data_IF_101498407887
#
_entry.id   IF_101498407887
#
_cell.length_a   1.000
_cell.length_b   1.000
_cell.length_c   1.000
_cell.angle_alpha   90.00
_cell.angle_beta   90.00
_cell.angle_gamma   90.00
#
_symmetry.space_group_name_H-M   'P 1'
#
loop_
_entity.id
_entity.type
_entity.pdbx_description
1 polymer ?
#
# COMPACT_ATOMS: atom_id res chain seq x y z
N UNK A 1 28.37 -16.16 -35.02
CA UNK A 1 28.18 -15.46 -34.08
C UNK A 1 27.45 -15.19 -33.09
N UNK A 2 27.45 -15.50 -32.12
CA UNK A 2 27.04 -15.15 -30.98
C UNK A 2 26.33 -13.94 -30.52
N UNK A 3 25.20 -13.86 -30.57
CA UNK A 3 24.57 -12.82 -29.92
C UNK A 3 24.25 -13.06 -27.73
N UNK A 4 25.01 -12.54 -27.72
CA UNK A 4 25.40 -11.88 -25.95
C UNK A 4 24.14 -11.28 -26.02
N UNK A 5 22.47 -11.69 -25.70
CA UNK A 5 21.61 -10.45 -25.10
C UNK A 5 21.96 -10.33 -24.00
N UNK A 6 22.60 -8.98 -23.74
CA UNK A 6 22.86 -8.12 -21.68
C UNK A 6 20.80 -7.80 -21.36
N UNK A 7 21.12 -8.90 -20.41
CA UNK A 7 19.53 -8.64 -19.60
C UNK A 7 19.77 -7.11 -18.82
N UNK A 8 19.36 -6.00 -19.23
CA UNK A 8 19.34 -4.97 -18.51
C UNK A 8 18.55 -5.19 -17.07
N UNK A 9 19.44 -4.87 -15.92
CA UNK A 9 18.71 -5.05 -14.62
C UNK A 9 18.21 -3.56 -14.44
N UNK A 10 16.93 -3.35 -14.81
CA UNK A 10 16.73 -1.98 -14.48
C UNK A 10 16.59 -2.30 -12.45
N UNK A 11 18.06 -2.02 -12.12
CA UNK A 11 18.19 -1.44 -10.50
C UNK A 11 16.96 -0.51 -10.30
N UNK A 12 15.98 0.06 -9.72
CA UNK A 12 14.79 0.79 -9.30
C UNK A 12 15.95 0.89 -8.04
N UNK A 13 16.40 1.73 -7.99
CA UNK A 13 17.81 2.78 -6.41
C UNK A 13 16.03 3.15 -6.19
N UNK A 14 15.62 2.75 -4.91
CA UNK A 14 14.88 2.86 -4.08
C UNK A 14 15.91 4.31 -3.26
N UNK A 15 15.78 5.85 -3.51
CA UNK A 15 16.28 6.75 -3.04
C UNK A 15 15.61 6.72 -1.67
N UNK A 16 16.87 6.33 -0.72
CA UNK A 16 16.64 6.67 0.76
C UNK A 16 16.55 8.10 1.18
N UNK A 17 15.46 8.48 1.16
CA UNK A 17 14.99 9.53 1.96
C UNK A 17 15.39 9.83 3.62
N UNK A 18 16.59 9.91 3.55
CA UNK A 18 17.02 10.39 4.82
C UNK A 18 16.74 11.49 5.64
N UNK A 19 15.70 11.53 6.17
CA UNK A 19 15.40 12.38 7.22
C UNK A 19 15.27 11.81 8.61
N UNK A 20 16.20 12.55 9.80
CA UNK A 20 16.20 11.98 10.76
C UNK A 20 14.52 12.71 11.59
N UNK A 21 14.20 10.47 11.99
CA UNK A 21 13.20 10.59 13.04
C UNK A 21 13.69 8.94 13.19
N UNK A 22 12.89 8.75 14.69
CA UNK A 22 13.15 7.32 14.95
C UNK A 22 11.83 6.63 14.12
N UNK A 23 11.68 5.83 12.76
CA UNK A 23 10.41 5.64 12.07
C UNK A 23 10.52 4.13 12.52
N UNK A 24 9.20 4.07 13.10
CA UNK A 24 8.31 3.11 13.52
C UNK A 24 7.91 2.29 12.32
N UNK A 25 8.79 2.59 11.04
CA UNK A 25 8.59 1.72 9.92
C UNK A 25 8.75 0.00 10.22
N UNK A 26 8.05 -1.04 9.93
CA UNK A 26 7.71 -1.75 10.23
C UNK A 26 8.52 -2.60 8.81
N UNK A 27 9.78 -3.66 9.51
CA UNK A 27 10.17 -4.08 8.55
C UNK A 27 10.21 -4.73 7.86
N UNK A 28 10.22 -4.34 6.27
CA UNK A 28 9.17 -5.28 5.11
C UNK A 28 9.54 -6.73 5.35
N UNK A 29 8.90 -7.73 5.55
CA UNK A 29 9.20 -9.31 5.55
C UNK A 29 9.05 -9.62 4.14
N UNK A 30 10.15 -10.32 4.32
CA UNK A 30 10.24 -11.59 2.77
C UNK A 30 9.57 -12.06 2.38
N UNK A 31 9.36 -12.40 1.00
CA UNK A 31 8.43 -13.95 0.99
C UNK A 31 8.48 -15.28 1.85
N UNK A 32 9.56 -15.48 2.00
CA UNK A 32 9.75 -16.47 3.36
C UNK A 32 9.22 -16.31 4.51
N UNK A 33 9.07 -14.94 4.97
CA UNK A 33 8.53 -15.10 6.42
C UNK A 33 7.07 -15.06 5.90
N UNK A 34 6.49 -13.98 5.16
CA UNK A 34 5.13 -14.40 4.71
C UNK A 34 4.31 -15.17 4.90
N UNK A 35 5.21 -16.58 4.46
CA UNK A 35 4.28 -17.78 4.23
C UNK A 35 4.81 -18.59 5.68
N UNK A 36 5.39 -18.08 6.18
CA UNK A 36 5.47 -18.98 7.89
C UNK A 36 4.74 -17.99 8.41
N UNK A 37 3.19 -16.93 8.59
CA UNK A 37 2.23 -16.52 9.40
C UNK A 37 1.72 -17.35 9.18
N UNK A 38 0.94 -17.21 10.77
CA UNK A 38 -0.74 -17.61 10.83
C UNK A 38 -1.33 -16.26 10.11
N UNK A 39 -2.76 -16.94 9.80
CA UNK A 39 -3.53 -15.81 9.08
C UNK A 39 -3.78 -14.50 10.54
N UNK A 40 -4.01 -14.91 11.22
CA UNK A 40 -3.71 -14.06 12.17
C UNK A 40 -2.79 -12.82 12.03
N UNK A 41 -1.56 -13.64 12.26
CA UNK A 41 -0.31 -12.70 11.78
C UNK A 41 -0.39 -11.94 11.07
N UNK A 42 -0.77 -12.58 9.82
CA UNK A 42 -1.07 -12.05 7.97
C UNK A 42 -1.66 -10.87 8.37
N UNK A 43 -3.04 -10.73 9.05
CA UNK A 43 -3.67 -9.89 9.19
C UNK A 43 -3.56 -9.07 10.05
N UNK A 44 -2.40 -9.17 10.88
CA UNK A 44 -1.72 -8.36 11.60
C UNK A 44 -0.95 -7.06 11.16
N UNK A 45 0.14 -8.20 10.31
CA UNK A 45 0.99 -7.11 9.12
C UNK A 45 0.38 -6.61 8.33
N UNK A 46 -0.51 -7.35 7.58
CA UNK A 46 -1.29 -6.00 6.62
C UNK A 46 -2.38 -4.91 7.21
N UNK A 47 -2.70 -5.15 8.29
CA UNK A 47 -3.41 -3.78 9.45
C UNK A 47 -2.01 -2.85 9.65
N UNK A 48 -0.71 -2.97 10.17
CA UNK A 48 0.47 -2.49 10.04
C UNK A 48 0.60 -1.82 8.85
N UNK A 49 0.91 -2.22 8.12
CA UNK A 49 1.06 -1.55 6.43
C UNK A 49 -0.05 -0.57 5.98
N UNK A 50 -1.35 -1.02 6.24
CA UNK A 50 -2.61 -0.24 6.30
C UNK A 50 -2.31 1.46 6.82
N UNK A 51 -1.99 0.86 8.17
CA UNK A 51 -1.78 1.79 9.39
C UNK A 51 -0.61 2.79 9.04
N UNK A 52 0.76 2.16 8.65
CA UNK A 52 1.47 2.95 7.99
C UNK A 52 1.30 3.88 7.20
N UNK A 53 0.63 3.40 5.94
CA UNK A 53 0.03 4.07 4.94
C UNK A 53 -0.64 5.63 5.08
N UNK A 54 -1.77 5.48 6.07
CA UNK A 54 -2.45 6.79 6.56
C UNK A 54 -1.59 7.23 7.68
N UNK A 55 -0.45 7.15 8.15
CA UNK A 55 0.24 7.91 9.02
C UNK A 55 1.25 8.48 8.13
N UNK A 56 1.70 7.98 7.01
CA UNK A 56 2.43 8.52 6.03
C UNK A 56 1.75 9.74 5.29
N UNK A 57 0.63 9.78 4.75
CA UNK A 57 -0.49 10.63 4.56
C UNK A 57 -0.62 11.66 5.54
N UNK A 58 -0.82 11.43 6.20
CA UNK A 58 -1.46 12.27 7.35
C UNK A 58 0.36 13.36 7.84
N UNK A 59 1.00 12.75 7.72
CA UNK A 59 2.31 13.53 8.22
C UNK A 59 2.64 14.14 6.76
N UNK A 60 2.31 13.83 5.47
CA UNK A 60 2.49 14.88 4.30
C UNK A 60 1.34 16.12 4.12
N UNK A 61 0.12 15.80 4.74
CA UNK A 61 -0.87 16.40 4.95
C UNK A 61 0.01 17.88 5.76
N UNK A 62 0.81 17.36 6.82
CA UNK A 62 1.04 18.44 7.41
C UNK A 62 2.58 19.50 6.96
N UNK A 63 2.94 18.48 6.34
CA UNK A 63 4.39 19.09 5.49
C UNK A 63 3.89 20.26 4.56
N UNK A 64 2.68 19.85 4.07
CA UNK A 64 2.58 20.52 2.84
C UNK A 64 1.19 21.37 3.25
N UNK A 65 1.45 22.72 3.81
CA UNK A 65 0.82 23.91 3.92
C UNK A 65 -0.73 24.21 2.90
N UNK A 66 -0.15 24.48 1.77
CA UNK A 66 -0.99 24.04 0.07
C UNK A 66 -0.55 22.73 -0.31
N UNK A 67 -1.83 22.26 -1.02
CA UNK A 67 -1.50 21.40 -1.76
C UNK A 67 -0.99 21.28 -3.21
N UNK A 68 -0.09 20.68 -3.95
CA UNK A 68 0.94 21.22 -5.02
C UNK A 68 1.03 20.16 -5.88
N UNK A 69 1.85 19.49 -7.04
CA UNK A 69 1.93 18.89 -7.63
C UNK A 69 3.34 18.17 -6.63
N UNK A 70 4.25 18.74 -5.96
CA UNK A 70 5.36 17.84 -5.22
C UNK A 70 4.01 17.53 -4.30
N UNK A 71 3.51 17.39 -3.60
CA UNK A 71 2.47 17.06 -2.79
C UNK A 71 1.63 15.54 -3.57
N UNK A 72 1.02 16.03 -4.47
CA UNK A 72 0.61 15.40 -5.19
C UNK A 72 1.63 13.70 -5.74
N UNK A 73 2.76 13.98 -6.01
CA UNK A 73 3.70 13.18 -6.37
C UNK A 73 4.07 12.11 -5.15
N UNK A 74 4.35 13.09 -4.37
CA UNK A 74 4.82 12.25 -3.02
C UNK A 74 3.47 11.66 -2.28
N UNK A 75 2.23 11.97 -2.36
CA UNK A 75 1.34 10.95 -1.63
C UNK A 75 1.08 9.96 -3.03
N UNK A 76 1.27 9.54 -3.75
CA UNK A 76 1.02 8.72 -4.98
C UNK A 76 2.27 7.52 -4.78
N UNK A 77 3.68 8.51 -4.40
CA UNK A 77 4.98 7.33 -4.11
C UNK A 77 4.38 6.57 -2.86
N UNK A 78 4.05 7.64 -1.81
CA UNK A 78 3.54 6.41 -0.49
C UNK A 78 2.37 5.32 -0.82
N UNK A 79 1.45 5.56 -1.33
CA UNK A 79 0.35 4.83 -1.90
C UNK A 79 0.82 3.99 -2.60
N UNK A 80 1.55 3.78 -3.60
CA UNK A 80 2.27 2.98 -4.62
C UNK A 80 3.22 1.86 -3.96
N UNK A 81 4.20 2.52 -3.12
CA UNK A 81 4.97 1.86 -2.07
C UNK A 81 3.85 0.96 -0.62
N UNK A 82 3.03 1.51 -0.20
CA UNK A 82 2.32 0.70 0.35
C UNK A 82 1.52 -0.49 -0.48
N UNK A 83 0.73 0.30 -2.01
CA UNK A 83 0.39 -1.59 -2.72
C UNK A 83 1.53 -1.72 -2.70
N UNK A 84 2.31 -1.62 -3.51
CA UNK A 84 4.02 -2.55 -3.47
C UNK A 84 3.92 -3.34 -1.98
N UNK A 85 3.66 -3.20 -0.83
CA UNK A 85 3.97 -4.02 0.49
C UNK A 85 2.61 -5.21 0.13
N UNK A 86 1.81 -4.75 -0.14
CA UNK A 86 0.27 -5.92 0.33
C UNK A 86 0.34 -6.58 -1.16
N UNK A 87 0.47 -6.37 -1.78
CA UNK A 87 1.25 -7.18 -3.56
C UNK A 87 1.96 -8.64 -2.66
N UNK A 88 2.93 -8.21 -2.15
CA UNK A 88 4.01 -9.25 -1.67
C UNK A 88 2.97 -9.83 -0.84
N UNK A 89 2.20 -9.91 -0.26
CA UNK A 89 1.40 -10.98 0.59
C UNK A 89 -0.01 -11.66 0.11
N UNK A 90 0.02 -10.38 -1.49
CA UNK A 90 -1.27 -11.65 -2.26
C UNK A 90 -0.58 -12.49 -2.90
N UNK A 91 0.55 -12.20 -3.92
CA UNK A 91 1.67 -13.11 -4.11
C UNK A 91 1.54 -14.50 -3.45
N UNK A 92 2.12 -14.28 -1.87
CA UNK A 92 1.75 -15.95 -1.02
C UNK A 92 0.67 -16.78 -1.46
N UNK A 93 -0.76 -15.54 -1.42
CA UNK A 93 -2.02 -16.39 -1.21
C UNK A 93 -2.60 -16.78 -3.10
N UNK A 94 -1.63 -16.14 -3.76
CA UNK A 94 -2.26 -16.96 -5.05
C UNK A 94 -1.22 -18.29 -5.10
N UNK A 95 -0.20 -18.18 -4.62
CA UNK A 95 0.72 -19.57 -4.41
C UNK A 95 -0.14 -20.87 -3.55
N UNK A 96 -1.36 -20.72 -2.90
CA UNK A 96 -1.74 -21.37 -2.09
C UNK A 96 -3.35 -22.08 -2.45
N UNK A 97 -3.81 -23.01 -1.74
CA UNK A 97 -5.35 -23.20 -2.04
C UNK A 97 -6.48 -22.52 -1.99
N UNK A 98 -7.50 -22.40 -2.74
CA UNK A 98 -8.47 -22.00 -2.58
C UNK A 98 -9.07 -21.69 -0.62
N UNK A 99 -9.01 -22.94 -0.21
CA UNK A 99 -9.72 -23.10 0.84
C UNK A 99 -8.65 -22.44 2.20
N UNK A 100 -7.32 -22.53 1.74
CA UNK A 100 -6.38 -21.81 2.83
C UNK A 100 -6.54 -20.25 2.67
N UNK A 101 -6.43 -19.98 1.13
CA UNK A 101 -7.06 -18.42 0.70
C UNK A 101 -7.59 -17.90 1.54
N UNK A 102 -8.85 -18.63 1.30
CA UNK A 102 -10.19 -17.93 2.05
C UNK A 102 -9.58 -17.93 3.89
N UNK A 103 -8.68 -18.50 4.46
CA UNK A 103 -8.78 -18.51 6.06
C UNK A 103 -8.19 -16.81 6.14
N UNK A 104 -7.04 -17.04 5.37
CA UNK A 104 -6.09 -15.50 5.29
C UNK A 104 -7.26 -14.24 4.61
N UNK A 105 -7.54 -14.72 4.24
CA UNK A 105 -8.71 -13.46 3.90
C UNK A 105 -9.44 -12.81 4.81
N UNK A 106 -10.17 -14.07 5.25
CA UNK A 106 -11.26 -13.67 6.39
C UNK A 106 -10.44 -13.06 7.85
N UNK A 107 -9.39 -13.44 7.87
CA UNK A 107 -8.48 -12.79 8.86
C UNK A 107 -8.98 -11.80 8.72
N UNK A 108 -8.38 -11.22 7.56
CA UNK A 108 -8.34 -9.25 6.95
C UNK A 108 -9.67 -8.91 6.40
N UNK A 109 -10.74 -9.12 7.03
CA UNK A 109 -11.92 -8.95 7.11
C UNK A 109 -12.25 -8.06 8.53
N UNK A 110 -11.37 -8.84 9.19
CA UNK A 110 -11.87 -7.73 10.51
C UNK A 110 -11.12 -6.58 10.84
N UNK A 111 -10.66 -5.67 9.76
CA UNK A 111 -9.90 -4.59 10.08
C UNK A 111 -11.17 -3.09 10.58
N UNK A 112 -10.61 -2.21 11.14
CA UNK A 112 -9.37 -2.25 11.83
C UNK A 112 -9.71 -2.80 13.34
N UNK A 113 -9.45 -4.17 13.81
CA UNK A 113 -9.11 -4.74 15.33
C UNK A 113 -8.52 -3.96 16.38
N UNK A 114 -7.74 -3.22 15.91
CA UNK A 114 -6.64 -2.80 16.69
C UNK A 114 -6.13 -1.85 16.24
N UNK A 115 -6.06 -0.39 16.63
CA UNK A 115 -5.34 0.66 16.79
C UNK A 115 -5.74 1.58 15.12
N UNK A 116 -6.12 0.60 14.12
CA UNK A 116 -6.40 1.63 13.11
C UNK A 116 -8.15 2.40 12.76
N UNK A 117 -8.59 2.44 13.94
CA UNK A 117 -9.85 3.60 14.50
C UNK A 117 -9.00 4.73 14.63
N UNK A 118 -8.00 4.83 15.48
CA UNK A 118 -7.47 5.83 16.06
C UNK A 118 -6.23 6.71 15.30
N UNK A 119 -5.84 6.11 14.14
CA UNK A 119 -5.48 6.30 12.89
C UNK A 119 -6.06 7.10 12.05
N UNK A 120 -7.10 6.51 11.88
CA UNK A 120 -8.08 6.69 10.36
C UNK A 120 -8.75 8.41 10.84
N UNK A 121 -9.38 8.15 11.93
CA UNK A 121 -10.42 9.37 12.63
C UNK A 121 -9.59 10.81 12.25
N UNK A 122 -8.01 10.84 13.35
CA UNK A 122 -7.48 12.19 13.04
C UNK A 122 -7.21 12.04 11.58
N UNK A 123 -6.71 11.18 10.92
CA UNK A 123 -6.80 11.47 9.36
C UNK A 123 -7.82 12.12 8.38
N UNK A 124 -8.76 11.69 8.55
CA UNK A 124 -10.57 11.73 8.08
C UNK A 124 -9.88 12.84 8.53
N UNK A 125 -10.38 13.22 9.38
CA UNK A 125 -10.47 14.56 9.87
C UNK A 125 -9.76 16.10 9.51
N UNK A 126 -8.19 15.33 9.32
CA UNK A 126 -7.34 16.53 9.05
C UNK A 126 -7.91 16.63 7.31
N UNK A 127 -7.75 15.43 6.49
CA UNK A 127 -8.63 15.58 4.88
C UNK A 127 -9.38 16.70 4.62
N UNK A 128 -10.85 16.30 5.79
CA UNK A 128 -12.18 17.02 5.64
C UNK A 128 -11.61 18.26 5.66
N UNK A 129 -10.75 19.05 6.59
CA UNK A 129 -10.33 20.23 6.80
C UNK A 129 -10.18 21.10 6.17
N UNK A 130 -9.29 20.54 5.01
CA UNK A 130 -8.61 20.93 3.47
C UNK A 130 -9.63 20.68 2.36
N UNK A 131 -10.82 19.96 2.50
CA UNK A 131 -11.65 19.60 1.14
C UNK A 131 -11.97 20.72 0.52
N UNK A 132 -11.58 21.80 0.29
CA UNK A 132 -12.21 22.98 -0.43
C UNK A 132 -10.59 23.12 -1.21
N UNK A 133 -9.62 23.31 -0.84
CA UNK A 133 -8.52 23.10 -1.24
C UNK A 133 -8.07 21.81 -2.46
N UNK A 134 -8.60 20.49 -1.95
CA UNK A 134 -9.03 19.03 -3.06
C UNK A 134 -9.85 19.43 -4.00
N UNK A 135 -10.79 20.26 -3.65
CA UNK A 135 -11.99 20.42 -4.82
C UNK A 135 -11.40 21.79 -5.88
N UNK A 136 -10.65 22.45 -5.28
CA UNK A 136 -10.29 23.33 -6.48
C UNK A 136 -8.62 23.15 -6.63
N UNK A 137 -7.84 22.43 -6.50
CA UNK A 137 -6.24 21.80 -6.73
C UNK A 137 -6.11 20.36 -7.63
N UNK A 138 -6.60 19.70 -7.19
CA UNK A 138 -6.47 18.32 -7.45
C UNK A 138 -7.18 17.05 -6.43
N UNK A 139 -8.42 16.57 -7.43
CA UNK A 139 -9.28 15.30 -6.51
C UNK A 139 -7.69 14.15 -6.61
N UNK A 140 -6.87 13.90 -7.45
CA UNK A 140 -5.90 12.95 -7.12
C UNK A 140 -5.70 12.56 -5.86
N UNK A 141 -5.71 13.21 -4.74
CA UNK A 141 -5.63 12.73 -3.49
C UNK A 141 -6.47 12.18 -2.48
N UNK A 142 -7.30 12.80 -2.96
CA UNK A 142 -9.32 11.65 -2.58
C UNK A 142 -8.89 10.71 -3.64
N UNK A 143 -8.54 10.42 -4.40
CA UNK A 143 -8.08 9.15 -5.19
C UNK A 143 -6.76 7.98 -4.41
N UNK A 144 -5.98 9.02 -4.27
CA UNK A 144 -4.91 8.32 -3.11
C UNK A 144 -5.42 7.42 -2.02
N UNK A 145 -6.33 8.79 -1.03
CA UNK A 145 -6.57 8.05 0.21
C UNK A 145 -7.46 6.52 -0.49
N UNK A 146 -8.52 7.09 -1.45
CA UNK A 146 -9.83 5.87 -1.84
C UNK A 146 -8.69 4.78 -1.74
N UNK A 147 -7.61 4.86 -2.76
CA UNK A 147 -6.73 3.29 -3.00
C UNK A 147 -6.21 2.96 -1.64
N UNK A 148 -6.13 3.41 -0.60
CA UNK A 148 -5.50 3.48 0.61
C UNK A 148 -6.76 2.31 1.16
N UNK A 149 -7.59 2.90 0.62
CA UNK A 149 -9.17 2.28 2.14
C UNK A 149 -9.58 0.95 0.46
N UNK A 150 -9.32 0.65 -0.70
CA UNK A 150 -9.25 -0.78 -1.48
C UNK A 150 -7.97 -1.68 -1.67
N UNK A 151 -6.83 -1.40 0.12
CA UNK A 151 -5.73 -2.38 -0.02
C UNK A 151 -6.17 -3.76 -0.33
N UNK A 152 -7.02 -4.46 0.64
CA UNK A 152 -7.52 -5.73 0.59
C UNK A 152 -8.22 -6.25 -0.96
N UNK A 153 -8.57 -5.73 -2.10
CA UNK A 153 -8.34 -5.87 -3.33
C UNK A 153 -7.18 -6.10 -4.13
N UNK A 154 -5.86 -6.16 -3.66
CA UNK A 154 -4.52 -6.10 -3.83
C UNK A 154 -3.87 -7.74 -3.09
N UNK A 155 -4.89 -8.07 -2.42
CA UNK A 155 -4.87 -9.55 -1.51
C UNK A 155 -5.09 -10.38 -3.04
N UNK A 156 -6.33 -10.43 -3.56
CA UNK A 156 -6.85 -11.25 -4.68
C UNK A 156 -6.37 -10.62 -6.26
N UNK A 157 -5.55 -11.49 -6.25
CA UNK A 157 -4.70 -11.23 -7.95
C UNK A 157 -5.86 -11.45 -9.15
N UNK A 158 -6.41 -12.73 -8.77
CA UNK A 158 -7.44 -13.39 -9.55
C UNK A 158 -8.19 -12.03 -10.08
N UNK A 159 -9.37 -11.29 -9.18
CA UNK A 159 -10.42 -10.80 -9.21
C UNK A 159 -9.47 -9.26 -9.80
N UNK A 160 -8.10 -9.09 -9.63
CA UNK A 160 -7.40 -8.25 -9.75
C UNK A 160 -7.42 -8.16 -11.50
N UNK A 161 -6.68 -9.17 -12.07
CA UNK A 161 -6.51 -10.05 -13.21
C UNK A 161 -7.92 -9.93 -14.11
N UNK A 162 -8.80 -10.40 -13.53
CA UNK A 162 -10.54 -10.18 -14.27
C UNK A 162 -10.79 -8.66 -14.53
N UNK A 163 -10.98 -7.75 -13.55
CA UNK A 163 -11.61 -7.22 -13.31
C UNK A 163 -11.34 -5.63 -13.47
N UNK A 164 -9.64 -5.04 -12.68
CA UNK A 164 -8.93 -4.59 -12.91
C UNK A 164 -7.42 -4.92 -13.68
N UNK A 165 -7.45 -4.89 -14.90
CA UNK A 165 -6.29 -5.27 -15.37
C UNK A 165 -5.10 -4.27 -15.49
N UNK A 166 -5.61 -3.31 -15.71
CA UNK A 166 -4.63 -2.15 -15.86
C UNK A 166 -3.65 -2.06 -14.05
N UNK A 167 -4.27 -2.26 -12.88
CA UNK A 167 -3.44 -2.08 -11.59
C UNK A 167 -2.87 -3.74 -11.71
N UNK A 168 -3.75 -4.69 -12.12
CA UNK A 168 -2.70 -5.68 -12.11
C UNK A 168 -0.90 -5.56 -13.15
N UNK A 169 -1.48 -5.14 -14.31
CA UNK A 169 -0.49 -4.46 -14.63
C UNK A 169 0.49 -3.65 -14.19
N UNK A 170 0.02 -2.60 -13.73
CA UNK A 170 0.96 -1.45 -13.05
C UNK A 170 1.74 -1.80 -11.99
N UNK A 171 1.10 -3.43 -10.97
CA UNK A 171 1.97 -3.79 -10.19
C UNK A 171 2.81 -4.88 -10.12
N UNK A 172 2.60 -5.07 -11.93
CA UNK A 172 3.34 -6.74 -11.94
C UNK A 172 2.43 -8.08 -11.50
N UNK A 173 1.30 -7.78 -11.07
CA UNK A 173 0.79 -9.22 -11.06
C UNK A 173 0.20 -9.90 -12.41
N UNK A 174 0.47 -10.88 -12.50
CA UNK A 174 0.23 -12.01 -13.54
C UNK A 174 -0.36 -12.68 -13.52
#
# INVERSE_FOLDING_TARGET
MKKILTTMVIAVTATAISCSGENSGTKERTPEEIAKLSPKEFANDFNEIWVEGIEQLSALLDKYPQLNADFDKESSEIVDATIYKVVKYGAFLDGITEEEKFNYLLACQTFPTVDGADVLTPFIEKLNSRFEEFMEYNRDVYYNTAEINVLPMYLKFDDLRENHPYRAEKYGIK
#
